data_IF_321845625789
#
_entry.id   IF_321845625789
#
_cell.length_a   1.000
_cell.length_b   1.000
_cell.length_c   1.000
_cell.angle_alpha   90.00
_cell.angle_beta   90.00
_cell.angle_gamma   90.00
#
_symmetry.space_group_name_H-M   'P 1'
#
loop_
_entity.id
_entity.type
_entity.pdbx_description
1 polymer ?
#
# COMPACT_ATOMS: atom_id res chain seq x y z
N UNK A 1 55.72 -14.76 -16.12
CA UNK A 1 54.78 -15.14 -14.57
C UNK A 1 54.47 -14.27 -13.79
N UNK A 2 55.06 -13.05 -13.87
CA UNK A 2 54.35 -11.60 -13.12
C UNK A 2 53.48 -10.69 -14.23
N UNK A 3 53.58 -11.19 -15.40
CA UNK A 3 52.26 -10.40 -16.15
C UNK A 3 50.90 -11.13 -16.26
N UNK A 4 50.76 -12.11 -15.90
CA UNK A 4 49.44 -12.92 -15.55
C UNK A 4 48.50 -12.92 -14.42
N UNK A 5 49.60 -12.39 -13.66
CA UNK A 5 48.38 -12.17 -11.97
C UNK A 5 48.00 -11.38 -12.13
N UNK A 6 48.26 -9.93 -12.85
CA UNK A 6 48.46 -8.44 -13.10
C UNK A 6 46.87 -8.44 -13.50
N UNK A 7 46.27 -9.22 -14.62
CA UNK A 7 45.73 -9.27 -15.66
C UNK A 7 44.37 -10.32 -14.77
N UNK A 8 44.22 -11.05 -13.90
CA UNK A 8 43.68 -11.78 -13.41
C UNK A 8 42.78 -10.34 -12.45
N UNK A 9 43.68 -9.73 -11.51
CA UNK A 9 43.04 -9.31 -10.75
C UNK A 9 42.32 -7.62 -11.39
N UNK A 10 42.42 -7.32 -12.64
CA UNK A 10 41.27 -6.50 -13.45
C UNK A 10 40.14 -7.15 -14.01
N UNK A 11 39.66 -8.18 -13.77
CA UNK A 11 38.49 -8.77 -14.02
C UNK A 11 37.22 -8.88 -12.95
N UNK A 12 37.84 -8.55 -11.92
CA UNK A 12 37.38 -8.65 -10.30
C UNK A 12 36.33 -7.29 -10.53
N UNK A 13 36.40 -6.36 -11.07
CA UNK A 13 36.84 -4.85 -10.43
C UNK A 13 35.03 -4.38 -10.89
N UNK A 14 34.67 -4.78 -12.35
CA UNK A 14 33.26 -4.27 -13.01
C UNK A 14 31.92 -4.84 -12.22
N UNK A 15 31.97 -5.26 -11.32
CA UNK A 15 30.40 -5.30 -10.53
C UNK A 15 30.26 -4.47 -9.00
N UNK A 16 30.23 -3.03 -9.50
CA UNK A 16 29.76 -2.05 -8.53
C UNK A 16 28.61 -2.99 -8.46
N UNK A 17 27.78 -3.32 -6.89
CA UNK A 17 26.83 -3.40 -6.79
C UNK A 17 26.00 -2.36 -6.18
N UNK A 18 25.99 -1.71 -7.37
CA UNK A 18 24.44 -0.68 -7.16
C UNK A 18 23.75 -1.43 -6.64
N UNK A 19 23.29 -1.55 -5.41
CA UNK A 19 22.08 -1.82 -4.52
C UNK A 19 21.38 -0.50 -5.84
N UNK A 20 20.44 -1.51 -5.83
CA UNK A 20 19.33 -0.68 -7.08
C UNK A 20 18.76 -0.15 -5.80
N UNK A 21 18.98 1.65 -6.15
CA UNK A 21 17.52 2.10 -5.08
C UNK A 21 16.37 1.61 -6.02
N UNK A 22 15.40 1.14 -5.27
CA UNK A 22 14.44 1.35 -5.94
C UNK A 22 14.07 2.52 -5.63
N UNK A 23 13.61 3.28 -6.43
CA UNK A 23 12.92 4.63 -6.40
C UNK A 23 11.25 4.06 -6.11
N UNK A 24 10.65 3.80 -5.49
CA UNK A 24 9.98 3.46 -4.79
C UNK A 24 9.21 4.68 -4.44
N UNK A 25 9.10 5.46 -5.18
CA UNK A 25 7.83 6.15 -5.12
C UNK A 25 6.51 6.12 -5.29
N UNK A 26 6.35 5.94 -3.92
CA UNK A 26 4.88 5.58 -3.45
C UNK A 26 4.14 6.80 -3.80
N UNK A 27 3.01 6.63 -5.15
CA UNK A 27 2.37 7.55 -4.73
C UNK A 27 0.94 7.08 -4.21
N UNK A 28 0.35 8.36 -4.14
CA UNK A 28 -1.15 8.37 -3.59
C UNK A 28 -1.60 8.30 -4.84
N UNK A 29 -2.52 7.10 -4.84
CA UNK A 29 -3.38 6.87 -6.24
C UNK A 29 -5.09 7.21 -5.04
N UNK A 30 -6.04 7.66 -5.76
CA UNK A 30 -7.11 7.47 -5.34
C UNK A 30 -8.13 6.26 -5.82
N UNK A 31 -9.06 5.62 -4.51
CA UNK A 31 -9.66 4.75 -4.57
C UNK A 31 -11.15 4.79 -4.81
N UNK A 32 -11.85 4.04 -4.92
CA UNK A 32 -13.71 4.00 -4.54
C UNK A 32 -13.89 4.92 -3.64
N UNK A 33 -14.41 5.86 -3.65
CA UNK A 33 -15.25 6.88 -3.34
C UNK A 33 -15.92 5.85 -2.12
N UNK A 34 -15.87 6.22 -0.65
CA UNK A 34 -16.99 5.83 0.53
C UNK A 34 -18.74 6.10 0.09
N UNK A 35 -19.81 5.45 -0.06
CA UNK A 35 -21.26 5.62 -0.66
C UNK A 35 -21.53 6.87 0.11
N UNK A 36 -21.48 6.69 1.75
CA UNK A 36 -21.81 7.83 2.54
C UNK A 36 -21.14 8.03 2.90
N UNK A 37 -20.63 9.13 3.04
CA UNK A 37 -19.48 10.37 4.34
C UNK A 37 -19.83 10.02 5.71
N UNK A 38 -19.03 9.60 6.55
CA UNK A 38 -19.45 9.74 7.43
C UNK A 38 -18.17 9.85 8.59
N UNK A 39 -18.04 10.62 9.91
CA UNK A 39 -16.74 10.77 10.66
C UNK A 39 -16.85 10.07 11.33
N UNK A 40 -15.64 10.68 12.58
CA UNK A 40 -15.29 9.83 13.58
C UNK A 40 -15.74 8.43 13.84
N UNK A 41 -15.54 7.41 12.35
CA UNK A 41 -16.25 6.18 12.62
C UNK A 41 -14.79 5.09 13.48
N UNK A 42 -15.27 4.01 13.20
CA UNK A 42 -14.38 3.17 14.11
C UNK A 42 -13.29 2.70 12.48
N UNK A 43 -12.43 2.18 12.39
CA UNK A 43 -11.84 1.04 11.27
C UNK A 43 -11.31 -0.03 11.75
N UNK A 44 -11.26 -1.00 10.76
CA UNK A 44 -10.25 -2.03 11.28
C UNK A 44 -10.00 -3.03 9.69
N UNK A 45 -8.80 -3.74 9.63
CA UNK A 45 -8.60 -4.35 8.58
C UNK A 45 -9.18 -5.85 9.36
N UNK A 46 -9.76 -7.04 8.67
CA UNK A 46 -10.26 -8.49 8.65
C UNK A 46 -10.74 -9.22 6.71
N UNK A 47 -9.65 -9.91 7.02
CA UNK A 47 -9.44 -10.36 6.10
C UNK A 47 -9.07 -10.11 4.43
N UNK A 48 -8.15 -8.82 4.61
CA UNK A 48 -7.88 -7.86 3.48
C UNK A 48 -8.70 -7.16 3.10
N UNK A 49 -9.31 -6.92 4.06
CA UNK A 49 -10.26 -5.74 3.42
C UNK A 49 -10.65 -5.05 4.52
N UNK A 50 -10.98 -3.49 3.99
CA UNK A 50 -11.22 -2.34 5.17
C UNK A 50 -12.58 -2.62 5.92
N UNK A 51 -12.98 -2.03 7.47
CA UNK A 51 -14.22 -1.70 7.42
C UNK A 51 -13.98 -0.25 8.09
N UNK A 52 -15.43 0.01 7.98
CA UNK A 52 -15.60 1.25 8.65
C UNK A 52 -16.83 0.89 9.48
N UNK A 53 -17.06 1.31 10.53
CA UNK A 53 -17.73 0.90 11.47
C UNK A 53 -18.85 2.03 12.10
N UNK A 54 -20.06 2.44 11.61
CA UNK A 54 -20.65 3.17 12.37
C UNK A 54 -20.32 5.20 12.42
N UNK A 55 -20.36 5.62 13.64
CA UNK A 55 -19.58 6.89 13.32
C UNK A 55 -20.55 7.97 13.11
N UNK A 56 -20.49 9.03 13.08
CA UNK A 56 -21.46 10.37 12.57
C UNK A 56 -21.65 11.18 11.23
N UNK A 57 -23.09 11.11 11.14
CA UNK A 57 -23.50 11.79 9.50
C UNK A 57 -24.16 13.21 10.31
N UNK A 58 -23.60 14.31 10.00
CA UNK A 58 -24.62 15.47 9.76
C UNK A 58 -25.48 15.89 11.48
N UNK A 59 -24.60 15.46 12.06
CA UNK A 59 -24.30 15.52 13.62
C UNK A 59 -24.91 14.79 14.09
N UNK A 60 -25.59 13.36 14.07
CA UNK A 60 -26.21 12.36 13.91
C UNK A 60 -25.86 11.17 14.20
N UNK A 61 -25.62 10.01 15.22
CA UNK A 61 -24.82 8.88 15.58
C UNK A 61 -25.74 7.80 14.27
N UNK A 62 -24.34 7.26 13.38
CA UNK A 62 -24.98 6.12 12.65
C UNK A 62 -24.77 4.84 13.14
N UNK A 63 -25.06 3.34 12.59
CA UNK A 63 -24.76 2.30 13.06
C UNK A 63 -24.29 1.65 11.70
N UNK A 64 -24.48 2.53 10.32
CA UNK A 64 -24.06 1.66 9.00
C UNK A 64 -22.63 1.08 9.31
N UNK A 65 -22.50 -0.15 8.70
CA UNK A 65 -20.88 -0.28 8.15
C UNK A 65 -20.67 -0.91 6.85
N UNK A 66 -19.60 -0.53 6.34
CA UNK A 66 -19.29 -0.36 5.41
C UNK A 66 -17.71 -1.56 5.36
N UNK A 67 -17.71 -1.84 4.21
CA UNK A 67 -16.34 -2.68 4.07
C UNK A 67 -15.60 -2.59 2.37
N UNK A 68 -14.80 -2.25 1.84
CA UNK A 68 -13.84 -2.31 1.00
C UNK A 68 -12.82 -3.66 0.53
N UNK A 69 -13.35 -3.71 -0.61
CA UNK A 69 -12.27 -4.85 -1.50
C UNK A 69 -11.52 -4.35 -2.41
N UNK A 70 -9.91 -4.56 -1.70
CA UNK A 70 -8.88 -3.66 -2.13
C UNK A 70 -8.86 -4.31 -3.92
N UNK A 71 -9.05 -5.89 -4.14
CA UNK A 71 -9.35 -6.51 -5.38
C UNK A 71 -10.03 -5.72 -6.37
N UNK A 72 -10.98 -5.27 -5.55
CA UNK A 72 -12.53 -4.96 -6.61
C UNK A 72 -12.27 -3.19 -6.50
N UNK A 73 -11.57 -2.69 -5.98
CA UNK A 73 -11.63 -1.24 -5.59
C UNK A 73 -13.08 -0.65 -5.42
N UNK A 74 -14.13 -1.13 -4.43
CA UNK A 74 -15.19 -1.28 -4.13
C UNK A 74 -15.98 -0.97 -2.67
N UNK A 75 -16.61 -0.36 -2.59
CA UNK A 75 -17.70 -0.66 -1.40
C UNK A 75 -18.68 -1.44 -1.55
N UNK A 76 -18.66 -1.56 0.06
CA UNK A 76 -20.20 -2.41 -0.15
C UNK A 76 -20.94 -2.52 1.59
N UNK A 77 -22.06 -2.26 1.66
CA UNK A 77 -22.70 -2.07 2.70
C UNK A 77 -22.93 -3.81 3.35
N UNK A 78 -22.86 -3.68 4.88
CA UNK A 78 -22.85 -5.04 5.53
C UNK A 78 -24.56 -4.53 6.66
N UNK A 79 -25.26 -5.57 5.78
CA UNK A 79 -26.76 -6.05 6.46
C UNK A 79 -26.13 -6.67 7.64
#
# INVERSE_FOLDING_TARGET
MFLFVALLCILTIHVPAYAKESQNTQEWIYKADLPETCYIASTAEVNGKIYIIGGTKDGTAVNQTYFYDPIRDTWSQKN
#
